data_IF_238542276658
#
_entry.id   IF_238542276658
#
_cell.length_a   1.000
_cell.length_b   1.000
_cell.length_c   1.000
_cell.angle_alpha   90.00
_cell.angle_beta   90.00
_cell.angle_gamma   90.00
#
_symmetry.space_group_name_H-M   'P 1'
#
loop_
_entity.id
_entity.type
_entity.pdbx_description
1 polymer ?
#
# COMPACT_ATOMS: atom_id res chain seq x y z
N UNK A 1 12.79 3.72 34.80
CA UNK A 1 11.82 2.82 34.22
C UNK A 1 11.42 3.24 32.84
N UNK A 2 12.07 3.12 31.64
CA UNK A 2 11.67 3.52 30.52
C UNK A 2 9.56 2.93 30.04
N UNK A 3 9.40 3.85 30.45
CA UNK A 3 7.67 3.78 30.08
C UNK A 3 7.48 2.76 28.65
N UNK A 4 7.21 1.66 28.86
CA UNK A 4 6.68 0.67 27.94
C UNK A 4 5.89 1.15 26.35
N UNK A 5 6.45 1.37 25.10
CA UNK A 5 5.29 1.65 24.11
C UNK A 5 4.16 1.21 24.10
N UNK A 6 3.30 1.98 24.26
CA UNK A 6 1.90 1.68 24.05
C UNK A 6 1.15 2.11 22.42
N UNK A 7 1.05 1.30 21.49
CA UNK A 7 0.95 1.60 19.95
C UNK A 7 -0.60 2.59 20.29
N UNK A 8 -1.05 2.46 20.93
CA UNK A 8 -2.93 2.56 20.83
C UNK A 8 -2.82 4.51 21.54
N UNK A 9 -1.89 4.50 22.43
CA UNK A 9 -1.78 6.33 22.99
C UNK A 9 -0.77 6.44 21.58
N UNK A 10 0.48 6.02 21.54
CA UNK A 10 1.11 6.64 20.06
C UNK A 10 0.14 7.37 18.56
N UNK A 11 -0.57 6.33 18.15
CA UNK A 11 -1.53 6.60 17.25
C UNK A 11 -2.57 7.48 17.54
N UNK A 12 -2.81 7.42 18.99
CA UNK A 12 -4.35 8.50 19.42
C UNK A 12 -3.62 9.80 19.55
N UNK A 13 -2.35 9.91 19.79
CA UNK A 13 -1.55 11.19 19.81
C UNK A 13 -1.33 11.96 19.12
N UNK A 14 -0.78 11.28 17.67
CA UNK A 14 -0.09 11.38 15.94
C UNK A 14 -1.80 11.82 15.67
N UNK A 15 -2.43 11.26 15.23
CA UNK A 15 -3.88 11.85 15.40
C UNK A 15 -4.33 12.77 15.89
N UNK A 16 -4.52 13.46 17.03
CA UNK A 16 -5.00 14.32 17.76
C UNK A 16 -4.22 15.58 17.16
N UNK A 17 -2.43 15.35 17.13
CA UNK A 17 -1.42 16.27 16.38
C UNK A 17 -2.04 17.13 14.86
N UNK A 18 -1.87 15.55 14.20
CA UNK A 18 -2.57 16.18 12.64
C UNK A 18 -3.85 16.65 12.68
N UNK A 19 -4.85 16.29 13.45
CA UNK A 19 -6.17 17.12 13.61
C UNK A 19 -6.30 18.37 13.87
N UNK A 20 -5.77 18.54 14.99
CA UNK A 20 -5.26 20.10 15.67
C UNK A 20 -4.75 20.91 14.95
N UNK A 21 -3.82 20.57 13.42
CA UNK A 21 -2.90 21.08 12.92
C UNK A 21 -3.90 21.51 11.77
N UNK A 22 -4.54 20.68 11.30
CA UNK A 22 -5.73 20.52 10.08
C UNK A 22 -7.10 21.68 10.56
N UNK A 23 -7.53 21.31 11.67
CA UNK A 23 -8.42 22.69 11.86
C UNK A 23 -8.06 23.92 12.34
N UNK A 24 -6.97 24.13 13.09
CA UNK A 24 -6.32 25.29 13.60
C UNK A 24 -5.29 25.62 13.16
N UNK A 25 -4.57 25.14 12.37
CA UNK A 25 -3.46 26.00 12.14
C UNK A 25 -3.68 27.17 11.24
N UNK A 26 -2.29 27.48 11.04
CA UNK A 26 -2.14 28.63 10.20
C UNK A 26 -1.97 28.20 9.04
N UNK A 27 -1.39 27.36 8.49
CA UNK A 27 -0.94 26.75 7.56
C UNK A 27 -1.97 26.60 6.65
N UNK A 28 -1.71 26.28 5.32
CA UNK A 28 -2.95 26.09 4.18
C UNK A 28 -2.57 24.66 3.20
N UNK A 29 -1.72 24.06 4.20
CA UNK A 29 -1.57 22.42 4.09
C UNK A 29 -0.80 22.09 5.42
N UNK A 30 -1.01 20.63 5.66
CA UNK A 30 -0.39 19.64 6.65
C UNK A 30 -0.33 18.26 5.77
N UNK A 31 0.67 17.73 5.62
CA UNK A 31 0.91 16.05 5.09
C UNK A 31 1.19 15.33 6.42
N UNK A 32 0.67 14.17 5.96
CA UNK A 32 0.66 12.93 6.82
C UNK A 32 1.23 12.18 6.08
N UNK A 33 1.94 11.33 6.64
CA UNK A 33 2.77 10.22 6.20
C UNK A 33 2.22 8.89 6.70
N UNK A 34 1.38 7.80 6.03
CA UNK A 34 1.12 6.61 6.54
C UNK A 34 1.79 6.00 6.03
N UNK A 35 2.44 4.86 6.48
CA UNK A 35 3.15 3.79 6.35
C UNK A 35 2.07 2.58 6.10
N UNK A 36 2.14 1.32 5.90
CA UNK A 36 1.23 0.77 4.99
C UNK A 36 0.38 0.01 6.27
N UNK A 37 -0.88 0.11 6.84
CA UNK A 37 -1.76 -0.56 7.39
C UNK A 37 -1.53 0.49 8.79
N UNK A 38 -0.59 1.59 8.36
CA UNK A 38 -1.17 2.51 9.63
C UNK A 38 -2.17 3.26 10.09
N UNK A 39 -3.38 2.67 9.38
CA UNK A 39 -4.87 3.10 9.70
C UNK A 39 -5.33 4.87 8.52
N UNK A 40 -4.54 5.06 7.62
CA UNK A 40 -4.55 5.96 6.95
C UNK A 40 -6.42 5.98 6.11
N UNK A 41 -6.92 5.14 5.87
CA UNK A 41 -8.49 5.70 5.91
C UNK A 41 -9.60 5.71 6.84
N UNK A 42 -9.16 4.97 8.70
CA UNK A 42 -9.42 5.74 9.60
C UNK A 42 -8.92 6.95 9.64
N UNK A 43 -8.20 7.68 9.58
CA UNK A 43 -7.69 8.90 9.57
C UNK A 43 -8.33 10.09 8.61
N UNK A 44 -8.32 9.60 7.41
CA UNK A 44 -9.34 10.03 6.68
C UNK A 44 -10.43 10.11 7.02
N UNK A 45 -11.22 9.37 7.67
CA UNK A 45 -12.66 9.48 8.01
C UNK A 45 -12.46 10.24 9.18
N UNK A 46 -12.35 9.93 10.05
CA UNK A 46 -12.43 11.08 11.30
C UNK A 46 -11.81 12.22 10.73
N UNK A 47 -10.96 12.65 9.90
CA UNK A 47 -10.43 13.87 9.97
C UNK A 47 -11.72 14.60 9.14
N UNK A 48 -12.08 13.81 8.38
CA UNK A 48 -13.60 14.53 7.35
C UNK A 48 -14.84 14.38 8.34
N UNK A 49 -15.01 14.18 9.10
CA UNK A 49 -16.34 14.11 10.32
C UNK A 49 -15.82 15.01 11.18
N UNK A 50 -14.81 15.10 11.50
CA UNK A 50 -14.40 16.05 12.32
C UNK A 50 -14.31 17.67 11.61
N UNK A 51 -13.81 17.69 10.25
CA UNK A 51 -13.99 18.82 9.52
C UNK A 51 -15.19 19.32 9.29
N UNK A 52 -16.60 18.36 8.76
CA UNK A 52 -17.95 17.92 8.46
C UNK A 52 -18.81 19.04 10.55
N UNK A 53 -18.43 18.60 11.52
CA UNK A 53 -18.80 18.95 12.75
C UNK A 53 -18.58 20.37 12.91
N UNK A 54 -17.13 20.48 12.48
CA UNK A 54 -16.84 21.94 12.78
C UNK A 54 -17.08 23.38 11.59
N UNK A 55 -18.34 22.64 10.86
CA UNK A 55 -19.74 22.97 9.51
C UNK A 55 -18.51 23.41 8.87
N UNK A 56 -17.23 23.18 8.44
CA UNK A 56 -16.22 23.15 7.36
C UNK A 56 -17.04 22.49 5.88
N UNK A 57 -17.06 22.76 4.59
CA UNK A 57 -17.36 22.52 3.47
C UNK A 57 -15.73 21.84 3.04
N UNK A 58 -15.90 20.52 2.97
CA UNK A 58 -14.88 19.59 2.81
C UNK A 58 -15.31 19.04 1.58
N UNK A 59 -13.87 19.29 0.28
CA UNK A 59 -13.88 17.66 -0.81
C UNK A 59 -13.21 17.53 -0.25
N UNK A 60 -13.34 16.20 -1.34
CA UNK A 60 -12.01 14.79 -0.48
C UNK A 60 -11.66 14.44 -2.26
N UNK A 61 -10.63 14.62 -2.51
CA UNK A 61 -9.74 13.95 -3.97
C UNK A 61 -9.42 12.34 -3.26
N UNK A 62 -9.56 11.82 -4.34
CA UNK A 62 -8.81 10.07 -4.37
C UNK A 62 -8.61 9.96 -5.88
N UNK A 63 -7.53 9.02 -6.17
CA UNK A 63 -7.34 8.31 -7.28
C UNK A 63 -8.28 7.62 -8.36
N UNK A 64 -8.96 6.87 -7.75
CA UNK A 64 -10.09 5.70 -8.24
C UNK A 64 -11.32 5.56 -7.81
N UNK A 65 -11.99 5.04 -8.51
CA UNK A 65 -13.94 5.36 -7.67
C UNK A 65 -13.87 4.32 -7.24
N UNK A 66 -13.15 2.86 -6.51
CA UNK A 66 -13.28 2.09 -5.69
C UNK A 66 -12.96 2.68 -4.44
N UNK A 67 -11.80 3.36 -4.50
CA UNK A 67 -11.56 4.35 -3.21
C UNK A 67 -12.16 5.10 -2.82
N UNK A 68 -12.92 6.11 -3.49
CA UNK A 68 -13.76 6.77 -3.03
C UNK A 68 -15.27 6.43 -2.81
N UNK A 69 -15.66 4.85 -3.50
CA UNK A 69 -16.80 4.54 -2.83
C UNK A 69 -16.42 3.24 -1.86
N UNK A 70 -15.55 2.92 -1.43
CA UNK A 70 -15.11 2.34 -0.10
C UNK A 70 -15.01 3.66 1.22
N UNK A 71 -14.96 4.74 0.80
CA UNK A 71 -14.54 6.26 1.40
C UNK A 71 -16.41 6.64 1.72
N UNK A 72 -16.92 6.51 1.20
CA UNK A 72 -18.54 6.90 0.79
C UNK A 72 -19.02 6.08 2.19
N UNK A 73 -18.80 4.47 1.68
CA UNK A 73 -19.22 3.90 2.22
C UNK A 73 -18.99 3.15 4.25
N UNK A 74 -17.69 4.13 4.61
CA UNK A 74 -16.96 4.32 5.84
C UNK A 74 -17.56 5.31 6.21
N UNK A 75 -17.72 6.01 5.90
CA UNK A 75 -18.59 7.66 6.26
C UNK A 75 -20.23 6.68 6.73
N UNK A 76 -20.44 6.82 5.95
CA UNK A 76 -21.84 6.24 5.92
C UNK A 76 -22.21 5.07 7.36
N UNK A 77 -20.92 4.10 7.48
CA UNK A 77 -21.14 3.03 8.61
C UNK A 77 -20.92 4.10 9.42
N UNK A 78 -20.06 4.78 9.66
CA UNK A 78 -19.74 5.47 11.15
C UNK A 78 -20.26 6.65 11.60
N UNK A 79 -21.28 7.47 10.32
CA UNK A 79 -21.99 8.56 10.37
C UNK A 79 -23.25 8.94 9.67
N UNK A 80 -24.42 7.63 9.87
CA UNK A 80 -25.40 7.24 9.20
C UNK A 80 -26.04 8.85 8.79
N UNK A 81 -26.05 9.67 9.30
CA UNK A 81 -26.91 10.90 9.49
C UNK A 81 -26.53 12.10 8.27
N UNK A 82 -24.61 11.86 8.80
CA UNK A 82 -23.77 12.75 7.77
C UNK A 82 -24.08 12.53 6.37
N UNK A 83 -24.59 13.82 5.55
CA UNK A 83 -25.17 13.74 4.46
C UNK A 83 -23.50 14.10 3.35
N UNK A 84 -23.56 12.77 2.79
CA UNK A 84 -22.13 12.91 1.52
C UNK A 84 -22.73 13.11 0.27
N UNK A 85 -21.92 13.99 -0.18
CA UNK A 85 -21.72 13.86 -2.08
C UNK A 85 -21.04 12.98 -2.87
N UNK A 86 -21.28 12.05 -3.37
CA UNK A 86 -20.83 11.61 -4.51
C UNK A 86 -20.44 12.16 -6.02
N UNK A 87 -19.60 12.55 -6.27
CA UNK A 87 -19.30 13.40 -7.75
C UNK A 87 -19.31 12.23 -8.43
N UNK A 88 -19.44 11.98 -9.32
CA UNK A 88 -19.30 10.53 -10.51
C UNK A 88 -19.59 11.21 -11.74
N UNK A 89 -19.02 10.28 -13.09
CA UNK A 89 -18.93 10.37 -14.29
C UNK A 89 -20.73 10.22 -14.69
N UNK A 90 -21.10 10.78 -16.04
CA UNK A 90 -22.22 10.19 -16.11
C UNK A 90 -22.38 8.71 -17.12
N UNK A 91 -21.44 7.68 -16.67
CA UNK A 91 -21.64 6.70 -17.32
C UNK A 91 -22.21 5.63 -16.58
N UNK A 92 -23.03 4.64 -16.57
CA UNK A 92 -24.06 3.83 -16.00
C UNK A 92 -23.50 3.07 -15.26
N UNK A 93 -22.17 2.75 -14.67
CA UNK A 93 -21.06 1.69 -13.70
C UNK A 93 -20.24 3.00 -13.24
N UNK A 94 -20.22 4.20 -12.83
CA UNK A 94 -19.57 5.19 -12.47
C UNK A 94 -19.51 4.78 -11.09
N UNK A 95 -19.82 4.34 -10.05
CA UNK A 95 -20.02 3.87 -8.62
C UNK A 95 -20.51 2.72 -8.35
N UNK A 96 -20.40 2.07 -7.20
CA UNK A 96 -20.93 0.70 -6.58
C UNK A 96 -22.28 0.62 -6.25
N UNK A 97 -23.04 0.54 -7.17
CA UNK A 97 -24.46 0.29 -6.62
C UNK A 97 -24.84 0.05 -5.37
N UNK A 98 -24.34 -0.32 -4.31
CA UNK A 98 -24.78 -0.28 -3.18
C UNK A 98 -24.57 1.43 -2.65
N UNK A 99 -23.88 2.17 -3.17
CA UNK A 99 -24.40 3.87 -2.59
C UNK A 99 -25.71 4.17 -2.35
N UNK A 100 -26.30 3.54 -3.34
CA UNK A 100 -27.90 3.94 -3.95
C UNK A 100 -28.89 3.48 -2.54
N UNK A 101 -28.54 2.71 -1.79
CA UNK A 101 -29.32 2.71 -0.46
C UNK A 101 -28.84 2.75 0.81
N UNK A 102 -27.87 4.29 0.84
CA UNK A 102 -27.84 4.94 1.56
C UNK A 102 -28.54 6.06 1.68
N UNK A 103 -29.11 6.53 2.89
CA UNK A 103 -30.01 7.77 2.69
C UNK A 103 -29.25 8.72 2.96
N UNK A 104 -28.40 9.13 3.20
CA UNK A 104 -27.25 10.08 3.82
C UNK A 104 -26.25 10.63 2.39
N UNK A 105 -26.37 9.62 1.43
CA UNK A 105 -25.07 9.69 -0.06
C UNK A 105 -27.00 10.29 -0.89
N UNK A 106 -26.02 11.44 -1.58
CA UNK A 106 -26.66 12.33 -2.74
C UNK A 106 -25.35 11.49 -3.63
N UNK A 107 -25.97 11.04 -4.85
CA UNK A 107 -25.12 10.55 -5.85
C UNK A 107 -25.41 11.82 -7.20
N UNK A 108 -24.37 12.61 -7.74
CA UNK A 108 -25.12 13.16 -8.94
C UNK A 108 -23.71 13.11 -9.91
N UNK A 109 -23.63 13.55 -11.26
CA UNK A 109 -22.75 13.85 -11.90
C UNK A 109 -22.45 15.63 -11.97
N UNK A 110 -23.18 16.78 -11.65
CA UNK A 110 -23.09 17.83 -11.27
C UNK A 110 -22.66 18.48 -9.82
N UNK A 111 -21.67 18.93 -9.72
CA UNK A 111 -20.92 19.99 -8.61
C UNK A 111 -21.96 20.33 -7.65
N UNK A 112 -22.91 21.05 -9.05
CA UNK A 112 -23.80 22.50 -8.20
C UNK A 112 -25.03 21.56 -7.12
N UNK A 113 -25.33 20.11 -7.57
CA UNK A 113 -26.06 19.60 -6.57
C UNK A 113 -25.39 18.76 -5.55
N UNK A 114 -24.35 18.87 -5.28
CA UNK A 114 -23.72 18.73 -4.13
C UNK A 114 -22.57 19.85 -3.26
N UNK A 115 -22.57 21.15 -4.01
CA UNK A 115 -21.96 21.84 -2.90
C UNK A 115 -22.32 22.51 -1.87
N UNK A 116 -23.48 22.38 -1.42
CA UNK A 116 -24.02 22.41 -0.30
C UNK A 116 -23.38 21.45 0.80
N UNK A 117 -23.58 20.40 0.72
CA UNK A 117 -23.08 19.22 1.44
C UNK A 117 -21.85 19.28 1.84
N UNK A 118 -21.79 18.91 3.45
CA UNK A 118 -20.85 18.91 4.13
C UNK A 118 -19.10 18.50 3.73
N UNK A 119 -19.96 17.36 2.88
CA UNK A 119 -18.60 16.61 2.71
C UNK A 119 -19.21 16.27 0.93
N UNK A 120 -18.10 16.07 0.39
CA UNK A 120 -18.55 16.19 -1.56
C UNK A 120 -17.13 15.34 -1.78
N UNK A 121 -17.47 14.27 -2.25
CA UNK A 121 -15.99 12.99 -2.50
C UNK A 121 -15.81 12.85 -3.98
N UNK A 122 -14.78 12.76 -4.75
CA UNK A 122 -14.75 12.35 -6.25
C UNK A 122 -13.18 12.06 -6.31
N UNK A 123 -13.28 11.50 -7.74
CA UNK A 123 -11.90 11.06 -8.30
C UNK A 123 -11.24 12.23 -8.57
N UNK A 124 -9.27 12.50 -8.44
CA UNK A 124 -8.62 13.93 -8.56
C UNK A 124 -9.34 14.11 -10.82
N UNK A 125 -9.64 13.26 -11.62
CA UNK A 125 -9.65 13.03 -12.64
C UNK A 125 -11.12 14.28 -12.92
N UNK A 126 -12.12 13.49 -11.91
CA UNK A 126 -13.43 14.08 -12.01
C UNK A 126 -13.91 15.86 -11.46
N UNK A 127 -12.64 16.01 -10.15
CA UNK A 127 -12.47 17.14 -10.21
C UNK A 127 -12.00 17.98 -10.90
N UNK A 128 -10.99 17.44 -11.57
CA UNK A 128 -9.99 18.91 -12.88
C UNK A 128 -11.23 18.93 -13.76
N UNK A 129 -12.52 18.46 -14.18
CA UNK A 129 -13.66 19.09 -14.75
C UNK A 129 -14.56 20.40 -13.99
N UNK A 130 -14.62 20.24 -12.58
CA UNK A 130 -15.34 21.14 -12.30
C UNK A 130 -15.00 22.78 -12.55
N UNK A 131 -15.52 23.60 -12.98
CA UNK A 131 -14.84 24.91 -13.46
C UNK A 131 -16.25 25.90 -12.64
N UNK A 132 -15.85 27.36 -12.56
CA UNK A 132 -16.93 28.08 -11.71
C UNK A 132 -17.40 27.89 -10.32
N UNK A 133 -16.76 27.08 -9.60
CA UNK A 133 -16.77 26.70 -8.36
C UNK A 133 -16.62 27.71 -7.22
N UNK A 134 -17.15 28.36 -6.13
CA UNK A 134 -16.56 29.17 -4.94
C UNK A 134 -15.89 27.70 -4.36
N UNK A 135 -14.32 27.80 -3.87
CA UNK A 135 -13.59 27.35 -3.38
C UNK A 135 -14.17 26.41 -1.96
N UNK A 136 -13.61 25.20 -2.24
CA UNK A 136 -14.04 24.35 -0.74
C UNK A 136 -12.64 25.11 0.49
N UNK A 137 -12.95 24.89 1.58
CA UNK A 137 -12.44 25.77 2.67
C UNK A 137 -11.56 24.67 2.95
N UNK A 138 -11.95 23.36 2.84
CA UNK A 138 -11.03 22.43 3.22
C UNK A 138 -10.80 21.14 1.90
N UNK A 139 -9.89 20.74 1.91
CA UNK A 139 -10.11 19.43 1.02
C UNK A 139 -8.93 18.04 1.67
N UNK A 140 -9.16 16.86 1.90
CA UNK A 140 -8.63 15.79 1.26
C UNK A 140 -8.26 15.10 0.26
N UNK A 141 -6.60 15.21 0.47
CA UNK A 141 -6.31 14.50 -0.85
C UNK A 141 -5.52 13.64 -0.54
N UNK A 142 -6.69 11.77 -0.59
CA UNK A 142 -6.37 10.62 -0.40
C UNK A 142 -5.31 9.99 -1.51
N UNK A 143 -3.90 9.46 -1.00
CA UNK A 143 -3.38 8.72 -1.75
C UNK A 143 -2.19 9.78 -2.18
N UNK A 144 -2.13 10.75 -1.38
CA UNK A 144 -1.74 12.09 -2.20
C UNK A 144 -0.46 12.31 -2.87
N UNK A 145 0.78 10.80 -2.53
CA UNK A 145 1.90 10.45 -3.05
C UNK A 145 1.65 9.68 -4.53
N UNK A 146 0.93 9.27 -4.37
CA UNK A 146 0.61 8.60 -5.76
C UNK A 146 -0.33 9.90 -6.98
N UNK A 147 -0.23 10.98 -6.45
CA UNK A 147 -1.25 11.99 -7.01
C UNK A 147 0.05 12.63 -7.94
N UNK A 148 -0.09 12.49 -9.23
CA UNK A 148 0.94 13.47 -10.16
C UNK A 148 0.63 15.07 -9.45
N UNK A 149 1.77 15.41 -9.63
CA UNK A 149 2.07 17.04 -9.43
C UNK A 149 0.98 17.90 -10.31
N UNK A 150 1.05 17.44 -11.96
CA UNK A 150 -0.06 18.41 -12.70
C UNK A 150 -1.64 17.57 -12.21
N UNK A 151 -1.77 16.95 -12.02
CA UNK A 151 -3.59 16.10 -11.42
C UNK A 151 -3.46 17.35 -10.10
N UNK A 152 -2.65 17.45 -9.26
CA UNK A 152 -2.56 18.30 -8.16
C UNK A 152 -3.09 19.78 -8.64
N UNK A 153 -1.87 20.41 -9.58
CA UNK A 153 -2.07 21.43 -10.10
C UNK A 153 -3.79 21.74 -10.63
N UNK A 154 -4.57 21.11 -11.51
CA UNK A 154 -5.53 21.22 -11.90
C UNK A 154 -6.96 20.91 -11.33
N UNK A 155 -6.96 20.83 -9.72
CA UNK A 155 -7.90 20.42 -8.58
C UNK A 155 -7.57 21.87 -7.29
N UNK A 156 -6.34 22.59 -7.44
CA UNK A 156 -5.25 22.98 -5.99
C UNK A 156 -6.36 23.92 -6.01
N UNK A 157 -7.25 24.91 -7.43
CA UNK A 157 -7.90 26.05 -7.36
C UNK A 157 -8.82 26.08 -6.84
N UNK A 158 -9.65 24.46 -6.25
CA UNK A 158 -11.29 24.29 -5.93
C UNK A 158 -10.56 24.62 -4.32
N UNK A 159 -9.92 24.23 -3.95
CA UNK A 159 -10.07 24.56 -1.73
C UNK A 159 -8.88 25.37 -1.67
N UNK A 160 -9.48 26.17 -0.55
CA UNK A 160 -7.92 26.79 0.29
C UNK A 160 -6.94 26.26 1.13
N UNK A 161 -7.64 25.31 1.72
CA UNK A 161 -6.68 24.44 2.91
C UNK A 161 -6.69 22.72 2.41
N UNK A 162 -5.64 22.38 2.64
CA UNK A 162 -5.62 21.19 2.81
C UNK A 162 -4.58 19.92 3.49
N UNK A 163 -5.52 18.98 3.63
CA UNK A 163 -4.45 17.22 4.32
C UNK A 163 -4.40 16.46 3.17
N UNK A 164 -3.17 16.73 3.00
CA UNK A 164 -2.51 15.84 2.45
C UNK A 164 -2.20 14.24 3.08
N UNK A 165 -3.00 13.46 2.37
CA UNK A 165 -2.89 11.67 2.96
C UNK A 165 -2.00 10.67 2.38
N UNK A 166 -1.33 9.91 2.44
CA UNK A 166 -0.21 9.19 1.74
C UNK A 166 0.88 8.24 2.32
N UNK A 167 1.31 7.47 1.47
CA UNK A 167 2.25 6.71 1.87
C UNK A 167 3.94 6.91 1.36
N UNK A 168 4.68 7.57 1.60
CA UNK A 168 5.91 8.10 0.62
C UNK A 168 6.73 6.78 0.35
N UNK A 169 6.22 5.41 0.95
CA UNK A 169 7.37 4.56 0.87
C UNK A 169 7.01 3.14 -0.13
N UNK A 170 5.56 3.77 -0.77
CA UNK A 170 4.97 2.65 -1.66
C UNK A 170 5.30 3.25 -3.60
N UNK A 171 4.27 3.19 -4.17
CA UNK A 171 4.03 3.46 -5.65
C UNK A 171 4.67 4.68 -5.97
N UNK A 172 5.32 4.96 -6.53
CA UNK A 172 5.23 6.38 -7.31
C UNK A 172 4.25 6.39 -8.29
N UNK A 173 3.74 7.57 -9.02
CA UNK A 173 2.78 7.87 -9.38
C UNK A 173 2.94 7.44 -10.94
N UNK A 174 2.04 7.10 -11.43
CA UNK A 174 2.21 6.24 -12.89
C UNK A 174 2.15 7.44 -14.38
N UNK A 175 3.54 7.48 -15.20
CA UNK A 175 3.27 8.31 -16.43
C UNK A 175 3.39 7.06 -17.55
N UNK A 176 3.03 7.18 -18.36
CA UNK A 176 3.20 6.69 -19.78
C UNK A 176 4.20 7.52 -20.45
N UNK A 177 4.29 8.29 -20.45
CA UNK A 177 5.53 9.50 -21.33
C UNK A 177 6.72 9.68 -20.49
N UNK A 178 7.85 9.60 -21.25
CA UNK A 178 8.86 9.83 -20.11
C UNK A 178 9.08 10.82 -20.27
N UNK A 179 9.73 11.74 -18.71
CA UNK A 179 9.60 13.17 -18.16
C UNK A 179 10.94 13.28 -17.94
N UNK A 180 12.01 12.50 -18.70
CA UNK A 180 13.04 13.05 -18.43
C UNK A 180 13.72 14.52 -18.54
N UNK A 181 13.03 15.44 -19.20
CA UNK A 181 13.01 16.26 -19.59
C UNK A 181 12.87 17.82 -18.72
N UNK A 182 11.73 17.16 -17.49
CA UNK A 182 11.35 17.86 -16.44
C UNK A 182 12.07 17.32 -15.32
N UNK A 183 13.19 16.17 -14.89
CA UNK A 183 13.81 15.61 -14.18
C UNK A 183 14.59 16.61 -13.11
N UNK A 184 14.38 16.74 -11.94
CA UNK A 184 15.76 17.88 -11.21
C UNK A 184 14.41 19.39 -10.99
N UNK A 185 14.06 19.47 -12.20
CA UNK A 185 13.20 20.86 -11.94
C UNK A 185 12.01 20.12 -10.41
N UNK A 186 12.09 21.59 -9.60
CA UNK A 186 10.96 21.31 -8.52
C UNK A 186 9.58 21.25 -8.79
N UNK A 187 9.05 21.40 -9.99
CA UNK A 187 7.74 21.69 -10.29
C UNK A 187 7.88 20.48 -11.40
N UNK A 188 8.69 19.47 -11.85
CA UNK A 188 8.53 18.20 -12.58
C UNK A 188 6.51 17.66 -12.77
N UNK A 189 5.87 17.82 -13.61
CA UNK A 189 4.82 17.78 -13.91
C UNK A 189 4.30 15.58 -13.43
N UNK A 190 5.25 14.73 -13.64
CA UNK A 190 5.39 13.87 -13.23
C UNK A 190 5.65 13.38 -11.81
N UNK A 191 6.35 14.39 -11.13
CA UNK A 191 6.34 14.16 -10.08
C UNK A 191 5.36 14.08 -8.95
N UNK A 192 5.44 13.42 -7.60
CA UNK A 192 4.69 13.08 -6.59
C UNK A 192 3.84 14.61 -6.05
N UNK A 193 2.59 14.79 -6.12
CA UNK A 193 1.99 15.69 -5.75
C UNK A 193 2.59 16.42 -4.29
N UNK A 194 3.02 15.29 -3.53
CA UNK A 194 3.59 16.09 -2.25
C UNK A 194 4.74 16.60 -2.37
N UNK A 195 6.26 15.30 -2.83
CA UNK A 195 6.89 16.02 -3.27
C UNK A 195 7.09 17.42 -3.65
N UNK A 196 6.52 17.81 -5.26
CA UNK A 196 6.72 19.29 -5.52
C UNK A 196 6.12 20.71 -4.46
N UNK A 197 4.51 19.87 -3.97
CA UNK A 197 4.25 20.66 -2.86
C UNK A 197 5.19 21.08 -1.77
N UNK A 198 5.50 20.00 -1.25
CA UNK A 198 7.27 20.39 0.03
C UNK A 198 7.82 21.07 -0.83
N UNK A 199 8.36 20.83 -2.16
CA UNK A 199 9.54 21.48 -2.66
C UNK A 199 9.29 23.21 -2.42
N UNK A 200 8.34 23.37 -2.63
CA UNK A 200 7.62 25.05 -2.37
C UNK A 200 6.61 25.32 -1.60
N UNK A 201 6.72 24.20 -0.57
CA UNK A 201 6.10 25.30 0.59
C UNK A 201 6.64 24.29 1.97
N UNK A 202 8.11 24.69 1.97
CA UNK A 202 8.92 23.05 2.59
C UNK A 202 8.78 23.98 4.59
N UNK A 203 7.69 24.76 5.26
CA UNK A 203 7.60 25.04 6.11
C UNK A 203 6.22 24.30 6.62
N UNK A 204 5.33 23.44 5.91
CA UNK A 204 3.77 22.89 5.98
C UNK A 204 4.46 21.89 7.21
N UNK A 205 3.35 21.81 8.11
CA UNK A 205 3.65 20.48 8.91
C UNK A 205 3.48 19.28 8.49
N UNK A 206 4.44 18.63 8.98
CA UNK A 206 4.70 16.90 8.22
C UNK A 206 4.50 16.01 9.39
N UNK A 207 3.67 15.18 9.46
CA UNK A 207 3.25 14.39 10.64
C UNK A 207 3.16 12.98 10.06
N UNK A 208 3.16 12.69 11.01
CA UNK A 208 3.47 10.64 10.50
C UNK A 208 2.46 9.75 11.47
N UNK A 209 1.65 8.62 11.22
CA UNK A 209 1.65 7.66 12.00
C UNK A 209 2.59 6.71 12.28
N UNK A 210 2.32 6.51 13.98
CA UNK A 210 3.82 6.02 14.11
C UNK A 210 3.71 4.18 14.56
N UNK A 211 2.58 3.83 13.77
CA UNK A 211 1.67 2.37 14.14
C UNK A 211 1.51 1.88 12.71
N UNK A 212 1.69 0.54 12.65
CA UNK A 212 1.19 -0.02 11.51
C UNK A 212 0.28 -1.35 12.10
N UNK A 213 -0.83 -1.51 11.90
CA UNK A 213 -2.05 -1.92 12.75
C UNK A 213 -1.65 -4.01 11.75
N UNK A 214 -1.57 -3.78 10.97
CA UNK A 214 -1.48 -4.48 9.26
C UNK A 214 -0.27 -5.57 9.96
N UNK A 215 0.92 -5.14 9.83
CA UNK A 215 2.53 -5.83 9.87
C UNK A 215 2.40 -6.13 11.01
N UNK A 216 2.89 -7.76 11.87
CA UNK A 216 3.17 -8.20 12.89
C UNK A 216 4.26 -7.68 13.10
N UNK A 217 4.37 -8.04 14.93
CA UNK A 217 5.44 -7.67 15.32
C UNK A 217 6.94 -8.25 14.64
N UNK A 218 6.91 -9.25 13.77
CA UNK A 218 7.86 -9.44 13.30
C UNK A 218 8.11 -9.09 11.52
N UNK A 219 7.65 -8.24 11.66
CA UNK A 219 7.45 -8.10 9.84
C UNK A 219 7.46 -6.32 9.89
N UNK A 220 6.80 -5.63 10.74
CA UNK A 220 7.25 -4.21 10.97
C UNK A 220 8.50 -4.23 10.91
N UNK A 221 9.26 -4.42 11.79
CA UNK A 221 10.62 -3.88 11.92
C UNK A 221 11.25 -4.21 10.61
N UNK A 222 11.50 -5.06 10.03
CA UNK A 222 12.16 -4.90 8.62
C UNK A 222 11.42 -4.05 7.08
N UNK A 223 10.22 -4.05 7.43
CA UNK A 223 9.11 -3.11 6.59
C UNK A 223 9.64 -1.66 7.11
N UNK A 224 9.67 -1.25 8.24
CA UNK A 224 10.29 -0.02 8.47
C UNK A 224 11.31 0.26 8.31
N UNK A 225 12.13 -0.71 8.76
CA UNK A 225 13.73 -0.10 8.10
C UNK A 225 14.21 0.17 7.00
N UNK A 226 13.49 -1.20 6.13
CA UNK A 226 14.16 -0.81 4.44
C UNK A 226 13.16 -0.37 3.58
N UNK A 227 11.75 0.33 4.07
CA UNK A 227 11.12 1.09 3.48
C UNK A 227 10.92 2.64 4.10
N UNK A 228 11.01 3.09 5.00
CA UNK A 228 11.09 4.37 5.76
C UNK A 228 12.17 4.48 6.72
N UNK A 229 13.32 4.90 6.06
CA UNK A 229 14.54 5.06 7.42
C UNK A 229 14.31 5.77 7.99
N UNK A 230 13.48 7.39 7.73
CA UNK A 230 13.51 8.49 8.07
C UNK A 230 12.28 8.85 8.82
N UNK A 231 11.30 7.71 8.50
CA UNK A 231 9.96 7.82 9.27
C UNK A 231 9.44 6.42 9.58
N UNK A 232 9.79 5.85 10.40
CA UNK A 232 10.19 4.49 11.01
C UNK A 232 8.73 4.22 11.75
N UNK A 233 8.18 3.03 11.81
CA UNK A 233 6.82 2.77 12.65
C UNK A 233 7.43 1.57 13.11
N UNK A 234 6.27 1.32 14.16
CA UNK A 234 6.13 0.22 15.14
C UNK A 234 4.95 -0.72 14.43
N UNK A 235 4.99 -2.45 14.96
CA UNK A 235 3.72 -2.79 15.07
C UNK A 235 2.78 -2.42 16.06
N UNK A 236 1.38 -2.47 15.60
CA UNK A 236 0.44 -2.08 16.56
C UNK A 236 0.12 -3.68 17.46
N UNK A 237 0.53 -4.40 16.80
CA UNK A 237 0.25 -5.95 17.73
C UNK A 237 1.65 -6.49 17.90
N UNK A 238 1.57 -7.40 19.53
CA UNK A 238 2.46 -7.84 20.48
C UNK A 238 3.32 -9.35 19.64
N UNK A 239 4.19 -9.31 20.23
CA UNK A 239 4.78 -10.97 19.75
C UNK A 239 4.26 -12.09 19.89
N UNK A 240 3.56 -12.97 19.64
CA UNK A 240 2.94 -14.06 19.19
C UNK A 240 1.33 -13.28 19.39
N UNK A 241 0.60 -12.40 19.06
CA UNK A 241 -0.68 -12.01 18.88
C UNK A 241 -0.88 -12.39 17.87
N UNK A 242 -0.10 -12.18 16.71
CA UNK A 242 -0.54 -13.00 15.41
C UNK A 242 0.12 -14.34 14.72
N UNK A 243 -0.29 -15.33 15.01
CA UNK A 243 0.51 -16.82 14.56
C UNK A 243 -0.33 -17.54 13.46
N UNK A 244 0.53 -18.13 12.80
CA UNK A 244 0.12 -18.81 11.67
C UNK A 244 0.81 -20.39 12.02
N UNK A 245 -0.28 -21.59 12.17
CA UNK A 245 0.24 -23.08 12.06
C UNK A 245 -0.45 -24.04 11.13
N UNK A 246 -0.47 -25.24 11.15
CA UNK A 246 -0.60 -25.90 10.33
C UNK A 246 -1.21 -27.01 11.34
N UNK A 247 -2.01 -27.54 10.49
CA UNK A 247 -2.97 -28.49 11.31
C UNK A 247 -2.42 -30.04 10.90
N UNK A 248 -1.46 -30.38 9.88
CA UNK A 248 -0.68 -31.47 9.11
C UNK A 248 0.77 -31.10 9.63
N UNK A 249 1.43 -31.79 9.65
CA UNK A 249 2.82 -31.93 9.57
C UNK A 249 3.46 -32.44 8.17
N UNK A 250 4.78 -31.07 8.10
CA UNK A 250 5.19 -31.35 6.73
C UNK A 250 5.65 -32.17 6.43
N UNK A 251 6.07 -32.57 4.95
CA UNK A 251 6.50 -33.63 4.66
C UNK A 251 8.22 -33.59 3.98
N UNK A 252 8.94 -32.32 4.36
CA UNK A 252 10.23 -31.84 4.53
C UNK A 252 10.34 -31.58 3.02
N UNK A 253 9.51 -31.27 2.40
CA UNK A 253 9.70 -30.72 1.09
C UNK A 253 9.86 -29.15 1.37
N UNK A 254 10.70 -28.70 0.27
CA UNK A 254 10.96 -27.21 -0.08
C UNK A 254 9.81 -26.35 0.15
N UNK A 255 8.81 -26.31 -0.22
CA UNK A 255 7.85 -25.67 0.69
C UNK A 255 7.30 -26.23 1.80
N UNK A 256 6.97 -27.07 2.08
CA UNK A 256 6.69 -27.51 3.39
C UNK A 256 7.57 -26.73 4.88
N UNK A 257 9.05 -26.58 4.37
CA UNK A 257 9.90 -26.20 5.09
C UNK A 257 9.84 -24.73 5.12
N UNK A 258 9.71 -24.19 4.34
CA UNK A 258 9.28 -22.51 4.11
C UNK A 258 8.24 -22.30 4.45
N UNK A 259 6.98 -23.27 4.64
CA UNK A 259 5.65 -22.51 5.29
C UNK A 259 6.00 -22.86 7.18
N UNK A 260 6.43 -23.97 7.50
CA UNK A 260 7.07 -24.08 8.54
C UNK A 260 7.72 -22.85 9.34
N UNK A 261 8.78 -22.41 8.59
CA UNK A 261 9.68 -21.44 8.55
C UNK A 261 8.87 -20.44 8.83
N UNK A 262 8.25 -19.75 8.11
CA UNK A 262 7.30 -18.53 7.84
C UNK A 262 6.17 -18.44 8.65
N UNK A 263 5.99 -19.78 9.43
CA UNK A 263 4.63 -20.12 10.39
C UNK A 263 5.39 -19.68 11.79
N UNK A 264 6.51 -19.55 11.90
CA UNK A 264 7.89 -19.39 13.13
C UNK A 264 8.32 -18.13 13.14
N UNK A 265 8.47 -17.83 12.14
CA UNK A 265 9.61 -16.17 11.65
C UNK A 265 8.67 -15.18 11.38
N UNK A 266 7.39 -15.54 10.76
CA UNK A 266 6.58 -14.57 10.10
C UNK A 266 7.24 -14.32 8.33
N UNK A 267 8.27 -14.81 8.21
CA UNK A 267 9.13 -14.92 7.07
C UNK A 267 9.86 -16.45 6.63
N UNK A 268 9.73 -16.32 5.48
CA UNK A 268 10.49 -17.52 4.50
C UNK A 268 10.99 -17.21 3.19
N UNK A 269 12.16 -17.87 2.87
CA UNK A 269 12.71 -17.77 1.53
C UNK A 269 12.89 -18.87 1.12
N UNK A 270 11.86 -19.42 0.34
CA UNK A 270 12.26 -20.60 -0.75
C UNK A 270 13.15 -20.29 -2.72
N UNK A 271 14.35 -20.90 -2.10
CA UNK A 271 15.75 -20.40 -2.85
C UNK A 271 16.12 -21.60 -3.70
N UNK A 272 15.39 -21.13 -5.31
CA UNK A 272 15.90 -21.68 -6.46
C UNK A 272 17.06 -21.72 -6.71
N UNK A 273 17.96 -23.08 -7.17
CA UNK A 273 18.91 -22.91 -8.06
C UNK A 273 19.40 -21.91 -8.57
N UNK A 274 20.44 -20.86 -8.82
CA UNK A 274 21.00 -19.96 -9.54
C UNK A 274 20.69 -19.96 -11.30
N UNK A 275 20.02 -19.53 -11.73
CA UNK A 275 19.71 -19.57 -13.31
C UNK A 275 19.12 -18.21 -14.07
N UNK A 276 19.62 -17.64 -15.09
CA UNK A 276 19.20 -16.76 -15.94
C UNK A 276 18.37 -17.21 -16.67
N UNK A 277 16.61 -16.40 -16.20
CA UNK A 277 15.28 -17.23 -17.02
C UNK A 277 14.52 -16.32 -17.69
N UNK A 278 13.62 -16.69 -18.79
CA UNK A 278 12.69 -15.45 -19.32
C UNK A 278 12.04 -15.04 -18.12
N UNK A 279 11.38 -13.90 -18.43
CA UNK A 279 10.58 -13.10 -17.12
C UNK A 279 9.65 -13.95 -16.32
N UNK A 280 8.82 -14.44 -17.51
CA UNK A 280 7.74 -15.70 -17.05
C UNK A 280 8.78 -17.45 -16.70
N UNK A 281 9.23 -17.37 -15.29
CA UNK A 281 10.32 -18.72 -15.37
C UNK A 281 8.99 -19.75 -14.83
N UNK A 282 8.94 -21.05 -15.61
CA UNK A 282 7.51 -22.37 -14.83
C UNK A 282 8.11 -22.82 -13.96
N UNK A 283 9.35 -22.69 -13.68
CA UNK A 283 9.85 -23.30 -12.37
C UNK A 283 9.51 -22.92 -11.16
N UNK A 284 10.02 -21.24 -10.92
CA UNK A 284 9.32 -20.75 -9.76
C UNK A 284 8.14 -20.57 -10.05
N UNK A 285 7.58 -20.39 -11.05
CA UNK A 285 5.76 -20.25 -11.24
C UNK A 285 5.23 -21.39 -10.09
N UNK A 286 5.91 -22.72 -10.72
CA UNK A 286 5.36 -24.00 -10.09
C UNK A 286 5.54 -24.09 -8.47
N UNK A 287 6.92 -23.26 -8.43
CA UNK A 287 7.11 -23.28 -6.84
C UNK A 287 6.04 -22.43 -5.66
N UNK A 288 5.82 -21.00 -6.46
CA UNK A 288 5.00 -20.38 -5.77
C UNK A 288 3.61 -21.13 -5.70
N UNK A 289 2.92 -21.60 -6.94
CA UNK A 289 1.74 -22.58 -6.71
C UNK A 289 1.53 -23.78 -5.59
N UNK A 290 3.38 -24.64 -5.22
CA UNK A 290 3.18 -25.37 -4.80
C UNK A 290 3.11 -24.94 -3.21
N UNK A 291 3.53 -24.24 -2.70
CA UNK A 291 3.63 -23.19 -1.81
C UNK A 291 2.00 -22.98 -1.13
N UNK A 292 1.62 -22.41 -1.86
CA UNK A 292 0.26 -22.32 -1.80
C UNK A 292 -0.63 -23.10 -1.71
N UNK A 293 -0.49 -24.61 -2.53
CA UNK A 293 -1.25 -25.26 -2.26
C UNK A 293 -1.38 -26.12 -1.05
N UNK A 294 0.51 -26.29 -0.69
CA UNK A 294 0.72 -26.71 0.56
C UNK A 294 -0.16 -26.22 1.80
N UNK A 295 0.25 -24.83 1.36
CA UNK A 295 -0.31 -23.99 2.76
C UNK A 295 -1.67 -24.28 3.07
N UNK A 296 -2.50 -24.62 2.03
CA UNK A 296 -3.92 -25.56 2.27
C UNK A 296 -4.37 -27.23 2.70
N UNK A 297 -3.40 -27.33 2.07
CA UNK A 297 -3.57 -28.57 2.17
C UNK A 297 -2.87 -29.26 3.56
N UNK A 298 -2.55 -28.95 4.06
CA UNK A 298 -1.45 -28.57 5.34
C UNK A 298 -2.94 -28.08 6.30
N UNK A 299 -3.95 -27.57 5.83
CA UNK A 299 -5.10 -27.20 6.79
C UNK A 299 -4.33 -26.09 7.42
N UNK A 300 -3.66 -24.67 7.20
CA UNK A 300 -3.08 -23.46 7.64
C UNK A 300 -4.39 -22.75 8.38
N UNK A 301 -3.70 -22.55 10.06
CA UNK A 301 -4.90 -22.12 10.67
C UNK A 301 -3.81 -20.58 11.30
N UNK A 302 -4.62 -19.50 11.18
CA UNK A 302 -4.45 -17.86 11.72
C UNK A 302 -4.98 -17.83 13.09
N UNK A 303 -4.01 -17.35 13.99
CA UNK A 303 -4.33 -16.63 15.10
C UNK A 303 -4.16 -15.18 14.98
N UNK A 304 -5.43 -14.11 15.22
CA UNK A 304 -5.40 -12.91 15.57
C UNK A 304 -5.55 -12.02 16.85
N UNK A 305 -5.44 -10.82 16.89
CA UNK A 305 -6.30 -10.04 17.92
C UNK A 305 -7.00 -10.00 17.84
N UNK A 306 -8.00 -9.93 16.53
CA UNK A 306 -9.83 -9.85 16.01
C UNK A 306 -10.30 -10.79 16.38
N UNK A 307 -9.88 -12.02 16.42
CA UNK A 307 -10.99 -13.40 16.56
C UNK A 307 -10.13 -13.95 17.80
N UNK A 308 -11.13 -14.49 18.36
CA UNK A 308 -11.03 -14.45 20.10
C UNK A 308 -10.88 -16.75 19.48
N UNK A 309 -10.56 -16.87 18.73
CA UNK A 309 -10.44 -18.31 18.70
C UNK A 309 -9.57 -18.69 17.55
N UNK A 310 -8.80 -19.46 16.91
CA UNK A 310 -7.95 -19.75 15.80
C UNK A 310 -8.90 -19.66 14.39
N UNK A 311 -8.86 -19.21 13.53
CA UNK A 311 -9.62 -19.53 12.23
C UNK A 311 -8.96 -20.15 11.00
N UNK A 312 -9.41 -21.41 10.12
CA UNK A 312 -8.75 -21.87 9.28
C UNK A 312 -8.44 -20.65 8.38
N UNK A 313 -7.14 -20.80 7.56
CA UNK A 313 -6.82 -19.79 6.16
C UNK A 313 -7.68 -20.37 4.99
N UNK A 314 -8.71 -19.66 4.88
CA UNK A 314 -9.17 -19.85 3.44
C UNK A 314 -8.46 -19.55 2.17
N UNK A 315 -8.72 -19.76 1.36
CA UNK A 315 -7.83 -19.32 0.11
C UNK A 315 -8.04 -17.83 -0.55
N UNK A 316 -9.52 -17.15 0.14
CA UNK A 316 -9.45 -15.73 -0.04
C UNK A 316 -8.52 -14.64 1.00
N UNK A 317 -8.15 -15.46 1.47
CA UNK A 317 -7.01 -14.65 2.89
C UNK A 317 -5.21 -15.17 1.96
N UNK A 318 -5.22 -15.78 1.00
CA UNK A 318 -4.12 -15.75 0.40
C UNK A 318 -4.20 -14.96 -0.73
N UNK A 319 -2.66 -14.44 -1.09
CA UNK A 319 -2.96 -13.46 -1.97
C UNK A 319 -0.81 -14.12 -2.74
N UNK A 320 -1.06 -14.20 -3.54
CA UNK A 320 0.05 -14.04 -4.63
C UNK A 320 0.73 -12.64 -5.57
N UNK A 321 2.05 -12.69 -4.71
CA UNK A 321 2.23 -11.28 -5.55
C UNK A 321 3.56 -10.88 -6.53
N UNK A 322 3.40 -10.77 -8.07
CA UNK A 322 4.17 -10.74 -9.10
C UNK A 322 4.59 -9.24 -9.26
N UNK A 323 5.71 -9.30 -10.15
CA UNK A 323 6.16 -8.18 -10.66
C UNK A 323 4.86 -7.72 -12.13
N UNK A 324 5.06 -8.69 -12.99
CA UNK A 324 3.98 -8.66 -14.04
C UNK A 324 2.86 -9.28 -13.95
N UNK A 325 2.10 -8.92 -14.71
CA UNK A 325 0.49 -9.36 -15.39
C UNK A 325 1.01 -10.54 -16.01
N UNK A 326 1.93 -11.09 -16.73
CA UNK A 326 2.10 -12.52 -17.58
C UNK A 326 2.17 -13.52 -16.22
N UNK A 327 3.21 -13.18 -15.37
CA UNK A 327 3.53 -13.92 -14.34
C UNK A 327 2.15 -14.27 -13.16
N UNK A 328 1.98 -13.42 -13.38
CA UNK A 328 0.18 -13.45 -12.71
C UNK A 328 -0.59 -14.18 -13.34
N UNK A 329 -0.88 -14.14 -14.31
CA UNK A 329 -1.48 -15.12 -15.37
C UNK A 329 -0.73 -16.33 -15.07
N UNK A 330 0.70 -16.84 -15.47
CA UNK A 330 1.34 -18.10 -15.39
C UNK A 330 0.64 -19.15 -13.81
N UNK A 331 1.21 -17.85 -13.01
CA UNK A 331 0.76 -18.66 -11.40
C UNK A 331 -0.87 -18.99 -11.09
N UNK A 332 -1.53 -18.20 -11.72
CA UNK A 332 -2.77 -18.52 -11.97
C UNK A 332 -3.31 -19.85 -12.56
N UNK A 333 -2.66 -19.99 -13.57
CA UNK A 333 -3.15 -21.63 -14.14
C UNK A 333 -2.54 -22.78 -13.93
N UNK A 334 -1.32 -21.99 -13.32
CA UNK A 334 -0.66 -23.29 -12.01
C UNK A 334 -1.21 -23.55 -10.97
N UNK A 335 -1.97 -22.68 -10.57
CA UNK A 335 -3.05 -22.59 -9.33
C UNK A 335 -4.06 -23.81 -9.69
N UNK A 336 -4.35 -23.45 -11.08
CA UNK A 336 -6.05 -23.99 -11.60
C UNK A 336 -5.64 -25.25 -11.36
N UNK A 337 -4.33 -26.09 -12.18
CA UNK A 337 -3.84 -27.03 -12.52
C UNK A 337 -3.56 -27.71 -11.03
N UNK A 338 -2.92 -27.56 -10.00
CA UNK A 338 -3.55 -27.85 -8.81
C UNK A 338 -4.81 -27.84 -8.07
N UNK A 339 -5.60 -27.64 -8.77
CA UNK A 339 -7.62 -27.28 -8.25
C UNK A 339 -7.59 -26.40 -7.05
N UNK A 340 -6.53 -25.43 -7.27
CA UNK A 340 -6.71 -24.18 -6.55
C UNK A 340 -7.24 -23.35 -6.96
N UNK A 341 -8.42 -22.55 -6.42
CA UNK A 341 -9.61 -21.47 -6.52
C UNK A 341 -9.72 -20.19 -5.70
N UNK A 342 -9.60 -19.26 -5.51
CA UNK A 342 -10.35 -18.40 -4.68
C UNK A 342 -8.89 -17.82 -4.32
N UNK A 343 -7.98 -17.98 -4.66
CA UNK A 343 -6.90 -17.31 -4.12
C UNK A 343 -6.39 -15.67 -5.23
N UNK A 344 -5.98 -14.91 -4.54
CA UNK A 344 -5.74 -13.68 -5.08
C UNK A 344 -4.63 -13.87 -5.67
N UNK A 345 -4.00 -13.61 -6.58
CA UNK A 345 -3.04 -13.61 -7.47
C UNK A 345 -2.97 -12.33 -9.12
N UNK A 346 -1.94 -11.10 -8.35
CA UNK A 346 -1.74 -10.06 -8.75
C UNK A 346 -0.32 -9.32 -8.80
N UNK A 347 -0.16 -7.80 -9.53
CA UNK A 347 0.89 -7.44 -9.41
C UNK A 347 0.26 -6.19 -7.99
N UNK A 348 1.80 -5.69 -7.87
CA UNK A 348 1.97 -4.65 -6.71
C UNK A 348 0.98 -4.01 -6.72
N UNK A 349 0.85 -3.21 -7.70
CA UNK A 349 -0.04 -2.06 -7.97
C UNK A 349 -2.09 -2.30 -7.50
N UNK A 350 -2.10 -3.91 -8.06
CA UNK A 350 -3.50 -4.18 -7.42
C UNK A 350 -3.74 -4.57 -6.45
N UNK A 351 -2.51 -5.20 -5.79
CA UNK A 351 -2.51 -5.24 -4.39
C UNK A 351 -2.53 -4.33 -3.08
N UNK A 352 -2.01 -3.31 -4.20
CA UNK A 352 -2.24 -1.99 -3.18
C UNK A 352 -3.10 -1.85 -2.44
N UNK A 353 -3.32 -1.05 -1.02
CA UNK A 353 -4.58 -1.09 0.05
C UNK A 353 -5.35 -2.03 0.02
N UNK A 354 -5.20 -3.21 -0.53
CA UNK A 354 -5.82 -4.98 0.37
C UNK A 354 -4.81 -5.49 0.96
N UNK A 355 -5.11 -6.66 2.23
CA UNK A 355 -4.61 -6.96 3.20
C UNK A 355 -4.23 -8.41 3.07
N UNK A 356 -4.31 -9.60 3.53
CA UNK A 356 -3.71 -10.78 3.44
C UNK A 356 -3.90 -11.53 5.29
N UNK A 357 -3.73 -13.00 5.23
CA UNK A 357 -3.01 -13.48 6.19
C UNK A 357 -1.71 -14.15 5.96
N UNK A 358 -1.74 -14.65 4.72
CA UNK A 358 -0.51 -15.23 4.13
C UNK A 358 -0.13 -14.66 2.57
N UNK A 359 0.66 -14.01 2.58
CA UNK A 359 1.23 -14.06 0.91
C UNK A 359 2.43 -14.78 0.63
N UNK A 360 2.38 -14.81 -0.76
CA UNK A 360 3.94 -15.66 -1.34
C UNK A 360 3.97 -14.99 -2.64
N UNK A 361 4.82 -13.90 -2.67
CA UNK A 361 5.99 -13.70 -3.46
C UNK A 361 6.53 -13.58 -4.41
N UNK A 362 6.48 -13.69 -5.68
CA UNK A 362 7.71 -14.22 -6.78
C UNK A 362 8.63 -13.11 -6.92
N UNK A 363 9.53 -12.75 -6.20
CA UNK A 363 11.11 -11.80 -6.07
C UNK A 363 11.01 -10.92 -7.53
N UNK A 364 10.99 -9.48 -7.87
CA UNK A 364 10.86 -9.18 -8.96
C UNK A 364 12.50 -9.31 -9.98
N UNK A 365 13.62 -9.53 -8.93
CA UNK A 365 14.68 -9.71 -9.58
C UNK A 365 14.93 -10.97 -9.34
N UNK A 366 13.94 -12.22 -9.25
CA UNK A 366 14.20 -13.53 -9.74
C UNK A 366 14.68 -14.21 -11.03
N UNK A 367 16.05 -14.84 -11.06
CA UNK A 367 16.05 -15.14 -12.30
C UNK A 367 17.00 -13.81 -13.54
N UNK A 368 16.62 -12.75 -13.49
CA UNK A 368 16.95 -11.72 -14.17
C UNK A 368 18.25 -11.50 -14.31
N UNK A 369 18.97 -11.13 -15.87
CA UNK A 369 20.18 -10.64 -15.81
C UNK A 369 20.69 -9.36 -15.54
N UNK A 370 19.67 -8.51 -15.70
CA UNK A 370 20.02 -7.10 -15.19
C UNK A 370 18.56 -6.35 -14.14
N UNK A 371 19.14 -5.10 -13.29
CA UNK A 371 18.53 -4.26 -12.31
C UNK A 371 17.54 -3.58 -12.93
N UNK A 372 17.03 -3.36 -13.72
CA UNK A 372 16.36 -2.28 -13.85
C UNK A 372 15.45 -1.43 -13.19
N UNK A 373 15.37 0.44 -13.54
CA UNK A 373 14.60 1.02 -12.20
C UNK A 373 13.11 0.50 -12.17
N UNK A 374 12.12 -0.27 -13.03
CA UNK A 374 10.93 -0.68 -12.72
C UNK A 374 11.20 -1.86 -11.73
N UNK A 375 12.08 -2.97 -11.55
CA UNK A 375 12.63 -3.89 -10.86
C UNK A 375 13.01 -3.26 -9.81
N UNK A 376 13.85 -2.44 -9.78
CA UNK A 376 14.74 -1.54 -8.34
C UNK A 376 13.53 -1.02 -7.59
N UNK A 377 12.18 -0.23 -7.78
CA UNK A 377 11.35 0.65 -7.79
C UNK A 377 10.88 0.02 -6.09
N UNK A 378 11.57 0.42 -4.92
CA UNK A 378 11.52 0.60 -4.44
C UNK A 378 10.17 0.63 -2.96
N UNK A 379 8.70 1.70 -3.82
CA UNK A 379 7.52 1.14 -3.87
C UNK A 379 6.99 -0.63 -4.06
N UNK A 380 7.22 -0.68 -5.23
CA UNK A 380 6.82 -2.40 -5.49
C UNK A 380 7.31 -3.24 -4.84
N UNK A 381 8.34 -3.66 -4.26
CA UNK A 381 8.88 -4.31 -3.11
C UNK A 381 8.33 -4.40 -1.50
N UNK A 382 8.33 -2.77 -0.99
CA UNK A 382 7.63 -2.54 -0.18
C UNK A 382 6.46 -3.19 -0.28
N UNK A 383 5.25 -2.92 -1.53
CA UNK A 383 3.92 -3.18 -1.58
C UNK A 383 3.95 -4.69 -1.33
N UNK A 384 4.83 -5.53 -1.78
CA UNK A 384 4.67 -7.18 -2.32
C UNK A 384 5.16 -7.55 -0.56
N UNK A 385 5.90 -7.20 -0.24
CA UNK A 385 6.25 -7.13 1.34
C UNK A 385 5.76 -7.03 2.83
N UNK A 386 4.58 -6.18 2.51
CA UNK A 386 3.93 -5.61 3.27
C UNK A 386 2.23 -5.72 3.63
N UNK A 387 1.95 -7.01 2.36
CA UNK A 387 0.80 -7.02 2.46
C UNK A 387 -0.74 -8.33 3.15
N UNK A 388 1.08 -8.75 3.98
CA UNK A 388 0.52 -10.16 5.18
C UNK A 388 -0.03 -9.61 6.62
N UNK A 389 -0.45 -10.13 7.00
CA UNK A 389 -0.90 -10.32 8.83
C UNK A 389 0.03 -10.35 9.20
N UNK A 390 0.25 -12.32 9.06
CA UNK A 390 0.56 -13.17 10.10
C UNK A 390 1.99 -13.70 9.39
N UNK A 391 2.28 -13.92 7.80
CA UNK A 391 3.11 -14.46 7.40
C UNK A 391 3.42 -14.33 5.91
N UNK A 392 5.11 -13.76 5.65
CA UNK A 392 4.96 -13.72 3.93
C UNK A 392 6.07 -14.74 3.25
N UNK A 393 6.12 -15.27 2.37
CA UNK A 393 7.04 -16.16 1.78
C UNK A 393 7.27 -15.46 0.75
N UNK A 394 8.89 -15.61 0.24
CA UNK A 394 9.65 -15.09 -1.08
C UNK A 394 9.94 -16.16 -1.74
N UNK A 395 9.42 -16.24 -3.16
CA UNK A 395 10.39 -17.53 -4.01
C UNK A 395 11.29 -16.57 -4.85
N UNK A 396 12.43 -16.99 -4.85
CA UNK A 396 13.72 -16.65 -5.58
C UNK A 396 14.37 -17.19 -6.13
N UNK A 397 15.13 -17.22 -7.16
CA UNK A 397 16.49 -17.61 -7.74
C UNK A 397 17.53 -17.40 -6.70
N UNK A 398 18.66 -17.95 -6.62
CA UNK A 398 19.46 -17.67 -5.92
C UNK A 398 20.49 -16.49 -7.18
N UNK A 399 20.97 -15.70 -6.53
CA UNK A 399 22.07 -14.48 -7.53
C UNK A 399 21.29 -13.50 -7.30
N UNK A 400 20.38 -12.70 -6.41
CA UNK A 400 20.08 -11.44 -6.66
C UNK A 400 20.94 -10.61 -6.01
N UNK A 401 21.40 -11.12 -5.33
CA UNK A 401 22.68 -10.24 -4.69
C UNK A 401 23.67 -9.87 -5.28
N UNK A 402 24.12 -10.89 -5.83
CA UNK A 402 25.04 -11.16 -6.98
C UNK A 402 25.02 -9.85 -7.82
N UNK A 403 23.25 -9.90 -8.49
CA UNK A 403 22.84 -8.93 -9.16
C UNK A 403 22.84 -7.45 -8.67
N UNK A 404 22.61 -7.08 -7.79
CA UNK A 404 23.07 -6.32 -7.09
C UNK A 404 24.12 -5.52 -7.24
N UNK A 405 24.95 -6.48 -6.66
CA UNK A 405 26.43 -5.95 -6.43
C UNK A 405 27.00 -5.17 -8.08
N UNK A 406 27.06 -6.74 -8.88
CA UNK A 406 27.27 -6.55 -10.18
C UNK A 406 26.72 -5.08 -11.21
N UNK A 407 25.82 -5.12 -10.58
CA UNK A 407 25.27 -3.69 -11.90
C UNK A 407 24.09 -2.54 -10.42
N UNK A 408 25.48 -1.27 -9.69
CA UNK A 408 24.82 -0.65 -9.07
C UNK A 408 24.48 -0.08 -9.78
N UNK A 409 23.37 0.79 -9.51
CA UNK A 409 22.51 2.24 -10.48
C UNK A 409 23.46 2.58 -11.47
N UNK A 410 23.17 2.53 -12.32
CA UNK A 410 24.16 2.92 -13.58
C UNK A 410 22.98 4.13 -13.65
N UNK A 411 21.75 4.76 -13.44
CA UNK A 411 21.24 5.99 -13.55
C UNK A 411 22.39 7.29 -13.84
N UNK A 412 21.67 8.11 -14.87
CA UNK A 412 22.50 9.68 -14.67
C UNK A 412 22.17 10.35 -14.13
N UNK A 413 23.39 10.58 -12.99
CA UNK A 413 22.86 11.89 -11.88
C UNK A 413 22.26 12.97 -12.80
N UNK A 414 21.71 13.26 -12.25
CA UNK A 414 20.67 14.67 -12.77
C UNK A 414 20.74 15.67 -12.05
N UNK A 415 21.26 16.64 -12.26
CA UNK A 415 21.20 17.91 -10.59
C UNK A 415 19.95 18.64 -11.05
N UNK A 416 19.84 18.32 -9.51
CA UNK A 416 18.36 18.63 -8.78
C UNK A 416 17.29 17.98 -8.85
N UNK A 417 17.44 16.99 -9.44
CA UNK A 417 16.64 15.53 -8.79
C UNK A 417 17.12 15.43 -7.05
N UNK A 418 15.85 15.31 -6.54
CA UNK A 418 15.69 14.88 -5.13
C UNK A 418 15.60 13.40 -4.85
N UNK A 419 17.00 13.12 -4.52
CA UNK A 419 16.98 11.32 -4.12
C UNK A 419 15.93 10.79 -3.91
N UNK A 420 15.42 9.78 -4.69
CA UNK A 420 14.41 8.47 -4.63
C UNK A 420 14.66 7.89 -3.47
N UNK A 421 14.03 7.96 -2.38
CA UNK A 421 14.07 7.73 -0.95
C UNK A 421 12.55 6.89 -0.47
N UNK A 422 12.93 5.40 -0.75
CA UNK A 422 14.57 5.00 0.17
C UNK A 422 14.91 4.61 -1.77
N UNK A 423 16.48 4.24 -1.50
CA UNK A 423 17.06 3.74 -2.39
C UNK A 423 16.37 2.24 -3.01
N UNK A 424 16.05 2.07 -3.85
CA UNK A 424 15.42 0.62 -4.53
C UNK A 424 16.48 -0.12 -3.94
N UNK A 425 17.95 0.20 -4.35
CA UNK A 425 19.57 -0.84 -3.92
C UNK A 425 19.56 -1.21 -2.90
N UNK A 426 19.52 -0.16 -2.27
CA UNK A 426 19.62 -0.58 -0.37
C UNK A 426 18.63 -1.47 0.22
N UNK A 427 16.95 -1.04 -0.11
CA UNK A 427 15.98 -1.91 -0.25
C UNK A 427 15.94 -2.88 -0.10
N UNK A 428 16.56 -3.10 -1.14
CA UNK A 428 16.70 -4.94 -1.64
C UNK A 428 17.79 -5.48 -0.78
N UNK A 429 19.19 -4.72 -0.74
CA UNK A 429 19.70 -5.56 0.42
C UNK A 429 19.41 -5.80 1.20
N UNK A 430 18.93 -4.66 1.87
CA UNK A 430 18.52 -5.35 3.49
C UNK A 430 17.28 -6.00 3.79
N UNK A 431 16.40 -6.49 3.02
CA UNK A 431 15.51 -7.19 2.59
C UNK A 431 16.05 -8.70 2.54
N UNK A 432 16.70 -8.77 1.55
CA UNK A 432 17.61 -9.64 1.09
C UNK A 432 18.44 -10.95 2.56
N UNK A 433 19.04 -9.42 3.35
CA UNK A 433 19.83 -10.01 4.17
C UNK A 433 18.87 -10.51 5.64
N UNK A 434 17.50 -9.98 5.63
CA UNK A 434 17.05 -10.23 6.74
C UNK A 434 16.46 -11.85 6.11
N UNK A 435 15.76 -12.00 4.55
CA UNK A 435 15.46 -13.47 4.04
C UNK A 435 16.70 -14.39 3.82
N UNK A 436 17.46 -14.10 4.16
CA UNK A 436 18.68 -15.09 4.36
C UNK A 436 19.06 -15.94 5.45
N UNK A 437 17.95 -15.24 6.77
CA UNK A 437 18.62 -15.54 7.90
C UNK A 437 17.28 -17.03 7.59
N UNK A 438 16.40 -16.74 7.39
CA UNK A 438 15.40 -17.66 6.84
C UNK A 438 14.91 -18.65 5.46
N UNK A 439 15.93 -18.85 5.26
CA UNK A 439 16.26 -19.16 3.72
C UNK A 439 16.08 -21.17 4.01
N UNK A 440 15.28 -21.27 2.72
CA UNK A 440 14.94 -22.87 2.24
C UNK A 440 15.11 -23.24 0.71
N UNK A 441 16.48 -24.06 0.53
CA UNK A 441 16.50 -24.53 -0.40
C UNK A 441 15.19 -25.26 -1.07
N UNK A 442 15.18 -25.03 -2.39
CA UNK A 442 14.39 -25.29 -3.53
C UNK A 442 14.13 -26.98 -3.64
N UNK A 443 13.15 -28.29 -3.05
CA UNK A 443 13.57 -29.58 -3.40
C UNK A 443 12.04 -29.84 -3.30
N UNK A 444 11.69 -30.05 -4.60
CA UNK A 444 10.01 -30.22 -5.20
C UNK A 444 9.91 -31.76 -4.53
#
# INVERSE_FOLDING_TARGET
>A
MSTAFDPGTAAAEATAAILRDTLHGNERGVVVDSPPGAGKSTLVVRAARELAAAGRRLMVVAQTNAQVDDLVLRLADKDPELKVGRLHSSDGDAYDPALRELPSVTLSAKPGDLAELPITISTAAKWAYVKDAEPWEHAIVDEAYQMRSDALLAVAGLFERALFVGDPGQLDPFSVVGAEQWAGLSYDPSASAVSTLLAHNPHLPQHRLPVSWRLPATAAPLVSRAFYPYTQFRSGTGPGERRLSYGVAGDGSGPDRVLDEAAEAGWGLLELPARHTPRTDPEAVRAVALVVRRALDRGAVTTDERAGAPAPLTADRIAVGTAHRDQAAAVRAALAELGVAGVTVDTANRLQGREYDLTVVLHPLSGRPDATAFHLETGRLCVLASRHRHACVVVARAGIAQLLDDHPSTEPVQLGVTVKFPDGWEANHSVLAHLAEHRVAWRP
#
